data_IF_797897856112
#
_entry.id   IF_797897856112
#
_cell.length_a   1.000
_cell.length_b   1.000
_cell.length_c   1.000
_cell.angle_alpha   90.00
_cell.angle_beta   90.00
_cell.angle_gamma   90.00
#
_symmetry.space_group_name_H-M   'P 1'
#
loop_
_entity.id
_entity.type
_entity.pdbx_description
1 polymer ?
#
# COMPACT_ATOMS: atom_id res chain seq x y z
N UNK A 1 -2.62 -4.72 -16.12
CA UNK A 1 -1.75 -3.84 -16.00
C UNK A 1 -1.93 -2.94 -14.59
N UNK A 2 -0.62 -2.36 -14.23
CA UNK A 2 -0.89 -1.70 -13.25
C UNK A 2 -0.19 0.01 -13.22
N UNK A 3 -0.72 0.80 -12.67
CA UNK A 3 -0.88 2.41 -12.92
C UNK A 3 -0.42 2.89 -11.86
N UNK A 4 1.13 3.84 -11.61
CA UNK A 4 1.16 4.68 -10.23
C UNK A 4 0.23 5.39 -10.65
N UNK A 5 -0.52 5.94 -9.38
CA UNK A 5 -1.19 7.29 -9.23
C UNK A 5 -0.36 7.98 -8.90
N UNK A 6 -0.47 9.47 -8.93
CA UNK A 6 -0.18 10.58 -8.60
C UNK A 6 -0.15 10.85 -7.26
N UNK A 7 0.47 11.15 -6.17
CA UNK A 7 -0.18 11.84 -5.11
C UNK A 7 -0.89 13.24 -5.27
N UNK A 8 -1.57 13.33 -3.76
CA UNK A 8 -1.98 14.55 -3.59
C UNK A 8 -3.66 14.82 -3.49
N UNK A 9 -4.11 15.87 -4.08
CA UNK A 9 -5.62 15.99 -3.61
C UNK A 9 -6.42 15.22 -4.68
N UNK A 10 -6.47 14.57 -5.02
CA UNK A 10 -7.69 13.73 -5.78
C UNK A 10 -8.29 13.94 -7.10
N UNK A 11 -7.84 15.24 -7.77
CA UNK A 11 -7.99 16.12 -9.16
C UNK A 11 -7.56 15.13 -10.33
N UNK A 12 -6.25 14.49 -10.32
CA UNK A 12 -5.13 14.29 -10.86
C UNK A 12 -5.58 12.52 -10.98
N UNK A 13 -5.93 12.09 -9.74
CA UNK A 13 -6.79 10.38 -9.64
C UNK A 13 -7.66 10.45 -10.76
N UNK A 14 -9.16 11.64 -10.72
CA UNK A 14 -9.83 11.64 -10.81
C UNK A 14 -10.03 11.56 -12.39
N UNK A 15 -9.10 12.98 -12.69
CA UNK A 15 -8.80 12.57 -14.13
C UNK A 15 -8.78 11.53 -15.07
N UNK A 16 -7.76 10.72 -14.60
CA UNK A 16 -6.74 9.38 -14.78
C UNK A 16 -8.38 7.87 -14.61
N UNK A 17 -9.00 8.23 -13.64
CA UNK A 17 -9.86 7.30 -12.97
C UNK A 17 -11.20 7.52 -14.15
N UNK A 18 -11.20 8.70 -14.98
CA UNK A 18 -12.25 9.01 -15.70
C UNK A 18 -12.16 8.71 -17.22
N UNK A 19 -10.50 8.49 -17.81
CA UNK A 19 -9.95 8.76 -19.08
C UNK A 19 -9.90 7.13 -19.13
N UNK A 20 -9.45 6.34 -18.06
CA UNK A 20 -9.01 4.88 -18.10
C UNK A 20 -10.16 3.95 -17.26
N UNK A 21 -10.58 2.27 -17.61
CA UNK A 21 -11.17 1.65 -17.23
C UNK A 21 -10.71 0.98 -15.94
N UNK A 22 -10.83 1.41 -14.96
CA UNK A 22 -10.18 1.17 -13.38
C UNK A 22 -10.72 -0.40 -13.04
N UNK A 23 -10.32 -1.44 -13.02
CA UNK A 23 -10.74 -2.46 -12.23
C UNK A 23 -10.66 -2.59 -10.67
N UNK A 24 -9.82 -1.91 -10.24
CA UNK A 24 -9.72 -1.47 -8.37
C UNK A 24 -8.07 -0.83 -8.10
N UNK A 25 -8.82 0.08 -7.40
CA UNK A 25 -7.71 0.27 -6.77
C UNK A 25 -7.16 0.20 -5.44
N UNK A 26 -5.78 0.20 -5.15
CA UNK A 26 -5.31 0.25 -3.62
C UNK A 26 -4.96 1.17 -3.38
N UNK A 27 -4.53 1.69 -2.17
CA UNK A 27 -3.83 2.39 -1.36
C UNK A 27 -3.45 2.30 -0.54
N UNK A 28 -2.08 2.77 -0.83
CA UNK A 28 -0.37 2.88 -0.04
C UNK A 28 -0.52 3.99 0.89
N UNK A 29 -0.63 3.65 2.30
CA UNK A 29 -0.69 4.41 3.12
C UNK A 29 0.60 4.01 4.65
N UNK A 30 0.89 5.17 5.19
CA UNK A 30 2.01 4.58 6.53
C UNK A 30 1.23 4.51 8.04
N UNK A 31 1.50 4.09 8.95
CA UNK A 31 0.89 4.00 10.46
C UNK A 31 0.18 5.54 10.35
N UNK A 32 1.08 6.52 10.13
CA UNK A 32 0.67 8.30 10.75
C UNK A 32 -0.81 8.51 10.31
N UNK A 33 -1.67 8.79 11.47
CA UNK A 33 -2.70 9.59 11.48
C UNK A 33 -3.18 10.13 10.55
N UNK A 34 -1.88 11.10 10.01
CA UNK A 34 -2.00 12.19 9.19
C UNK A 34 -1.98 11.44 7.72
N UNK A 35 -1.06 10.33 7.71
CA UNK A 35 -0.90 9.84 6.25
C UNK A 35 -2.42 9.15 5.85
N UNK A 36 -3.30 8.19 6.79
CA UNK A 36 -4.54 7.67 6.89
C UNK A 36 -5.50 8.58 6.90
N UNK A 37 -5.15 10.05 6.98
CA UNK A 37 -6.56 10.74 6.89
C UNK A 37 -6.40 11.67 5.71
N UNK A 38 -5.40 11.73 5.11
CA UNK A 38 -5.30 11.75 3.66
C UNK A 38 -5.54 11.00 2.87
N UNK A 39 -5.48 9.35 3.06
CA UNK A 39 -5.43 8.46 2.18
C UNK A 39 -7.40 8.01 2.21
N UNK A 40 -8.03 8.81 3.07
CA UNK A 40 -9.31 8.57 3.41
C UNK A 40 -10.13 9.29 3.07
N UNK A 41 -9.26 10.75 2.59
CA UNK A 41 -9.91 11.50 1.77
C UNK A 41 -10.13 10.70 0.15
N UNK A 42 -8.93 10.90 -0.31
CA UNK A 42 -9.31 10.54 -1.48
C UNK A 42 -10.39 8.75 -1.67
N UNK A 43 -10.19 7.98 -0.29
CA UNK A 43 -11.03 6.86 -0.52
C UNK A 43 -12.69 7.46 -0.91
N UNK A 44 -12.82 8.46 0.01
CA UNK A 44 -14.23 9.13 -0.39
C UNK A 44 -14.38 9.56 -1.65
N UNK A 45 -13.29 10.20 -2.21
CA UNK A 45 -13.43 10.86 -3.38
C UNK A 45 -13.79 9.35 -4.95
N UNK A 46 -13.07 8.63 -4.46
CA UNK A 46 -13.06 7.53 -5.42
C UNK A 46 -14.02 6.79 -5.45
N UNK A 47 -14.73 6.46 -4.12
CA UNK A 47 -16.08 5.51 -3.96
C UNK A 47 -17.40 7.07 -4.58
N UNK A 48 -17.41 8.04 -4.51
CA UNK A 48 -18.38 9.22 -5.25
C UNK A 48 -18.34 8.92 -6.96
N UNK A 49 -17.28 8.16 -7.37
CA UNK A 49 -16.79 7.91 -8.70
C UNK A 49 -16.90 6.39 -9.15
N UNK A 50 -17.33 5.61 -8.58
CA UNK A 50 -17.84 3.98 -8.69
C UNK A 50 -16.46 3.22 -8.79
N UNK A 51 -15.31 3.94 -8.35
CA UNK A 51 -14.10 2.77 -8.45
C UNK A 51 -13.91 1.83 -7.73
N UNK A 52 -14.20 0.92 -7.70
CA UNK A 52 -13.84 0.06 -6.89
C UNK A 52 -12.44 0.26 -6.28
N UNK A 53 -12.38 -0.28 -5.03
CA UNK A 53 -11.28 -0.09 -3.76
C UNK A 53 -10.87 -1.69 -3.25
N UNK A 54 -9.84 -2.80 -3.57
CA UNK A 54 -9.60 -3.51 -3.47
C UNK A 54 -9.20 -3.48 -1.39
N UNK A 55 -8.11 -2.46 -1.45
CA UNK A 55 -7.92 -2.54 0.27
C UNK A 55 -6.36 -1.67 0.57
N UNK A 56 -6.12 -1.80 1.76
CA UNK A 56 -5.19 -1.01 2.16
C UNK A 56 -3.61 -1.91 2.30
N UNK A 57 -2.48 -0.99 1.75
CA UNK A 57 -1.01 -1.36 2.06
C UNK A 57 -0.40 -0.82 3.46
N UNK A 58 -0.22 -1.08 4.10
CA UNK A 58 0.44 -0.39 4.92
C UNK A 58 2.12 -0.37 4.50
N UNK A 59 2.52 1.06 4.24
CA UNK A 59 3.86 1.09 4.46
C UNK A 59 5.11 1.35 5.23
N UNK A 60 6.00 0.93 5.71
CA UNK A 60 6.42 1.65 6.88
C UNK A 60 5.83 1.53 8.18
N UNK A 61 5.72 0.13 8.06
CA UNK A 61 4.60 -0.42 9.18
C UNK A 61 5.30 -0.84 10.79
N UNK A 62 6.46 -1.16 10.44
CA UNK A 62 7.28 -1.06 11.97
C UNK A 62 8.86 -1.17 11.27
N UNK A 63 9.94 -1.10 11.91
CA UNK A 63 11.12 -1.43 12.14
C UNK A 63 11.47 -2.43 13.00
N UNK A 64 12.64 -3.37 12.07
CA UNK A 64 13.06 -4.10 13.23
C UNK A 64 14.42 -3.65 13.36
N UNK A 65 14.73 -3.75 14.76
CA UNK A 65 16.01 -3.74 15.32
C UNK A 65 17.00 -3.89 14.47
N UNK A 66 17.87 -3.65 14.06
CA UNK A 66 19.31 -4.38 13.59
C UNK A 66 20.07 -4.60 14.35
N UNK A 67 20.34 -4.67 16.03
CA UNK A 67 20.78 -5.10 17.32
C UNK A 67 20.53 -6.19 17.78
N UNK A 68 18.86 -6.04 17.82
CA UNK A 68 18.44 -6.87 18.91
C UNK A 68 16.71 -7.72 18.54
N UNK A 69 16.57 -7.62 16.94
CA UNK A 69 15.35 -8.05 16.18
C UNK A 69 14.27 -7.76 16.71
N UNK A 70 13.99 -6.81 18.18
CA UNK A 70 12.52 -6.32 18.81
C UNK A 70 12.27 -5.31 17.27
N UNK A 71 10.75 -5.28 17.30
CA UNK A 71 9.90 -4.61 16.36
C UNK A 71 9.53 -3.49 16.92
N UNK A 72 9.91 -2.03 16.33
CA UNK A 72 10.00 -1.08 16.50
C UNK A 72 8.84 -0.50 15.93
N UNK A 73 7.53 0.23 16.76
CA UNK A 73 6.48 1.10 15.61
C UNK A 73 6.87 2.19 14.95
N UNK A 74 7.34 2.74 14.37
CA UNK A 74 7.95 4.45 14.23
C UNK A 74 6.70 5.28 14.05
N UNK A 75 5.57 5.09 14.29
CA UNK A 75 4.53 6.36 14.45
C UNK A 75 3.43 5.74 15.49
N UNK A 76 3.74 4.87 16.13
CA UNK A 76 2.19 4.45 17.10
C UNK A 76 1.53 3.53 16.56
N UNK A 77 0.73 3.29 16.91
CA UNK A 77 -1.04 2.58 16.80
C UNK A 77 -2.33 3.66 16.05
N UNK A 78 -2.37 3.05 15.00
CA UNK A 78 -3.91 3.62 14.12
C UNK A 78 -4.90 2.84 13.99
N UNK A 79 -6.01 2.86 14.73
CA UNK A 79 -6.99 2.56 14.21
C UNK A 79 -7.73 2.34 12.91
N UNK A 80 -7.87 3.65 12.19
CA UNK A 80 -8.20 4.35 11.23
C UNK A 80 -8.37 3.45 10.24
N UNK A 81 -7.50 2.87 9.93
CA UNK A 81 -7.30 1.88 8.66
C UNK A 81 -8.44 0.47 9.12
N UNK A 82 -8.63 0.01 10.07
CA UNK A 82 -9.70 -1.11 10.18
C UNK A 82 -11.22 -0.28 10.24
N UNK A 83 -11.36 0.92 10.76
CA UNK A 83 -12.64 1.53 11.33
C UNK A 83 -13.29 1.90 9.72
N UNK A 84 -11.85 1.84 8.39
CA UNK A 84 -12.67 2.39 7.04
C UNK A 84 -13.35 1.36 6.55
N UNK A 85 -13.36 0.37 6.82
CA UNK A 85 -14.50 -0.79 6.30
C UNK A 85 -13.72 -1.45 5.09
N UNK A 86 -12.41 -1.77 4.58
CA UNK A 86 -11.68 -2.12 3.92
C UNK A 86 -10.18 -3.19 4.08
N UNK A 87 -10.01 -4.12 3.65
CA UNK A 87 -9.17 -4.68 4.19
C UNK A 87 -7.57 -4.22 4.23
N UNK A 88 -6.78 -4.24 4.86
CA UNK A 88 -5.33 -4.44 4.92
C UNK A 88 -4.75 -5.52 4.48
N UNK A 89 -4.22 -5.35 3.30
CA UNK A 89 -3.76 -6.50 2.09
C UNK A 89 -2.33 -6.95 2.44
N UNK A 90 -1.41 -5.70 2.86
CA UNK A 90 -0.46 -6.26 3.31
C UNK A 90 0.60 -5.35 4.88
N UNK A 91 1.43 -5.37 5.42
CA UNK A 91 1.83 -4.78 6.08
C UNK A 91 3.82 -4.88 5.80
N UNK A 92 4.37 -3.83 5.19
CA UNK A 92 5.86 -3.26 4.59
C UNK A 92 6.82 -3.28 5.59
N UNK A 93 7.45 -3.40 6.25
CA UNK A 93 8.45 -2.85 7.16
C UNK A 93 9.58 -2.03 6.40
N UNK A 94 9.52 -1.29 7.39
CA UNK A 94 10.76 -0.40 7.11
C UNK A 94 12.25 -1.20 6.79
N UNK A 95 12.82 -1.13 6.06
CA UNK A 95 14.17 -1.37 5.62
C UNK A 95 15.15 -0.90 4.74
N UNK A 96 16.31 -0.30 4.75
CA UNK A 96 17.17 -0.01 4.09
C UNK A 96 17.42 -0.31 2.70
N UNK A 97 17.33 -1.42 2.76
CA UNK A 97 17.47 -2.09 1.40
C UNK A 97 16.71 -2.05 0.13
N UNK A 98 15.41 -1.47 0.57
CA UNK A 98 13.79 -1.33 -0.32
C UNK A 98 14.65 -0.08 -1.05
N UNK A 99 15.26 0.89 -0.51
CA UNK A 99 15.67 2.50 -0.91
C UNK A 99 17.00 1.60 -1.83
N UNK A 100 18.22 1.49 -1.34
CA UNK A 100 19.13 1.17 -1.54
C UNK A 100 18.98 -0.20 -3.13
N UNK A 101 18.35 -0.80 -2.80
CA UNK A 101 18.34 -1.69 -4.18
C UNK A 101 17.31 -0.94 -5.45
N UNK A 102 16.11 -0.31 -4.65
CA UNK A 102 15.62 0.36 -5.65
C UNK A 102 16.50 1.42 -6.45
N UNK A 103 17.25 2.37 -5.80
CA UNK A 103 18.17 3.05 -6.19
C UNK A 103 18.60 2.67 -7.58
N UNK A 104 19.46 1.48 -7.44
CA UNK A 104 19.69 0.64 -8.24
C UNK A 104 18.72 0.23 -9.51
N UNK A 105 17.94 0.12 -9.52
CA UNK A 105 17.08 0.00 -10.65
C UNK A 105 17.02 -1.96 -10.61
N UNK A 106 17.05 -2.31 -9.27
CA UNK A 106 17.03 -3.82 -8.82
C UNK A 106 15.48 -3.86 -8.10
N UNK A 107 14.80 -4.34 -7.74
CA UNK A 107 13.68 -4.63 -6.90
C UNK A 107 13.99 -5.40 -5.68
N UNK A 108 14.16 -4.88 -4.80
CA UNK A 108 14.42 -6.38 -3.21
C UNK A 108 13.84 -7.44 -3.65
N UNK A 109 12.83 -7.56 -3.94
CA UNK A 109 12.22 -8.98 -4.02
C UNK A 109 12.36 -9.80 -5.47
N UNK A 110 13.62 -9.20 -5.95
CA UNK A 110 14.29 -9.94 -6.56
C UNK A 110 15.27 -10.66 -5.91
N UNK A 111 16.02 -9.86 -5.15
CA UNK A 111 16.97 -10.02 -5.08
C UNK A 111 17.20 -11.16 -3.46
N UNK A 112 15.87 -10.98 -3.22
CA UNK A 112 15.47 -11.75 -1.59
C UNK A 112 14.15 -12.17 -2.04
N UNK A 113 13.94 -13.03 -2.54
CA UNK A 113 12.52 -13.50 -3.22
C UNK A 113 12.10 -14.41 -1.84
N UNK A 114 12.64 -14.98 -0.95
CA UNK A 114 12.07 -15.65 0.13
C UNK A 114 12.13 -14.72 1.67
N UNK A 115 12.49 -13.69 1.22
CA UNK A 115 12.68 -13.13 2.22
C UNK A 115 11.44 -12.08 3.16
N UNK A 116 11.49 -11.60 4.38
CA UNK A 116 10.00 -10.90 4.66
C UNK A 116 8.89 -10.28 3.86
N UNK A 117 9.60 -8.77 3.21
CA UNK A 117 9.40 -8.29 2.48
C UNK A 117 8.76 -9.07 1.26
N UNK A 118 9.40 -9.91 0.51
CA UNK A 118 9.02 -10.68 -0.78
C UNK A 118 7.85 -11.64 -0.23
N UNK A 119 7.66 -11.99 0.63
CA UNK A 119 6.64 -12.38 1.65
C UNK A 119 5.10 -11.76 1.67
N UNK A 120 5.61 -10.41 2.10
CA UNK A 120 3.89 -9.36 2.32
C UNK A 120 4.13 -8.96 0.91
N UNK A 121 4.70 -8.87 0.17
CA UNK A 121 4.56 -8.30 -1.56
C UNK A 121 3.84 -9.74 -1.84
N UNK A 122 4.22 -10.66 -1.91
CA UNK A 122 3.25 -12.16 -2.68
C UNK A 122 2.16 -12.29 -2.42
N UNK A 123 2.24 -11.64 -0.72
CA UNK A 123 0.23 -11.62 -0.01
C UNK A 123 -0.53 -11.00 -0.51
N UNK A 124 0.16 -9.38 -1.04
CA UNK A 124 -0.61 -8.07 -1.48
C UNK A 124 -1.17 -8.68 -2.93
N UNK A 125 0.14 -9.07 -3.67
CA UNK A 125 -0.14 -9.74 -5.21
C UNK A 125 -1.69 -10.80 -5.30
N UNK A 126 -0.99 -11.76 -4.05
CA UNK A 126 -2.06 -12.81 -4.60
C UNK A 126 -3.70 -12.18 -3.84
N UNK A 127 -3.76 -11.48 -2.88
CA UNK A 127 -4.93 -10.67 -2.67
C UNK A 127 -5.46 -9.76 -3.82
N UNK A 128 -4.81 -9.10 -4.57
CA UNK A 128 -5.44 -8.50 -5.51
C UNK A 128 -5.56 -9.67 -6.90
N UNK A 129 -5.10 -10.62 -6.92
CA UNK A 129 -5.23 -11.71 -8.16
C UNK A 129 -6.47 -12.35 -8.06
N UNK A 130 -6.82 -12.58 -6.49
CA UNK A 130 -7.78 -13.24 -6.36
C UNK A 130 -9.34 -12.50 -6.18
N UNK A 131 -8.71 -11.51 -5.52
CA UNK A 131 -9.75 -10.51 -5.78
C UNK A 131 -10.50 -9.69 -7.10
N UNK A 132 -9.37 -9.36 -8.36
CA UNK A 132 -9.60 -9.50 -9.73
C UNK A 132 -10.28 -10.87 -10.48
N UNK A 133 -10.38 -12.34 -9.84
CA UNK A 133 -10.65 -13.19 -10.43
C UNK A 133 -12.39 -13.68 -10.21
N UNK A 134 -12.74 -12.66 -8.82
CA UNK A 134 -13.84 -12.90 -8.99
C UNK A 134 -14.75 -12.31 -9.18
N UNK A 135 -14.65 -10.89 -10.30
CA UNK A 135 -15.24 -10.31 -11.28
C UNK A 135 -15.35 -10.63 -12.26
#
# INVERSE_FOLDING_TARGET
>A
LVMDAPPGTGDELLAMASELPISGAIFVTTPQDLAQMDAERTLALLKEHDVPVIGWVQNMAELRCPHCEEQIDLFGTSSRLSDAGLPVLGRIPFDTRLSETADQGRPLVLGDPTGPIAHEFAKIGNSVRRWLAER
#
